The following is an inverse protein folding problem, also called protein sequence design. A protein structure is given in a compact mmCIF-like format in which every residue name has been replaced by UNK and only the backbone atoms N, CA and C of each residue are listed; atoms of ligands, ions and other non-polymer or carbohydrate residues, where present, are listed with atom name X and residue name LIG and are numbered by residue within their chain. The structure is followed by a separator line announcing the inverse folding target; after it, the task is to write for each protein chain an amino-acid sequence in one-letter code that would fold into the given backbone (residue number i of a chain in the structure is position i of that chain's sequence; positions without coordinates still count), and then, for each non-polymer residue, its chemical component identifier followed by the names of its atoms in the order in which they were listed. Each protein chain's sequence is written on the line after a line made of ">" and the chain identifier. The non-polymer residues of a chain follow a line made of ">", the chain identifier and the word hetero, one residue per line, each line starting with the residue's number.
data_IF_045338728428
#
_entry.id   IF_045338728428
#
_cell.length_a   1.000
_cell.length_b   1.000
_cell.length_c   1.000
_cell.angle_alpha   90.00
_cell.angle_beta   90.00
_cell.angle_gamma   90.00
#
_symmetry.space_group_name_H-M   'P 1'
#
loop_
_entity.id
_entity.type
_entity.pdbx_description
1 polymer ?
#
# COMPACT_ATOMS: atom_id res chain seq x y z
N UNK A 1 -12.60 -1.83 11.74
CA UNK A 1 -11.23 -1.91 11.90
C UNK A 1 -10.20 -2.85 11.64
N UNK A 2 -9.59 -2.71 11.02
CA UNK A 2 -8.37 -3.78 10.84
C UNK A 2 -6.85 -3.40 11.17
N UNK A 3 -6.14 -4.01 11.97
CA UNK A 3 -4.38 -3.66 11.87
C UNK A 3 -3.65 -5.32 11.59
N UNK A 4 -2.78 -4.70 10.69
CA UNK A 4 -2.03 -5.86 9.99
C UNK A 4 -0.50 -5.53 10.43
N UNK A 5 0.19 -5.81 10.77
CA UNK A 5 2.28 -6.03 11.11
C UNK A 5 2.86 -7.00 9.51
N UNK A 6 3.66 -6.27 8.72
CA UNK A 6 4.66 -7.11 8.11
C UNK A 6 5.88 -6.84 8.57
N UNK A 7 6.35 -8.12 8.64
CA UNK A 7 7.56 -8.73 9.25
C UNK A 7 9.01 -8.27 8.50
N UNK A 8 8.85 -7.59 7.50
CA UNK A 8 10.06 -7.23 6.89
C UNK A 8 11.40 -7.59 7.27
N UNK A 9 11.72 -7.10 8.60
CA UNK A 9 12.99 -7.40 9.05
C UNK A 9 13.45 -8.92 9.17
N UNK A 10 12.28 -9.55 9.69
CA UNK A 10 12.93 -11.30 9.15
C UNK A 10 13.05 -12.14 8.15
N UNK A 11 13.43 -11.01 7.07
CA UNK A 11 14.05 -11.42 5.77
C UNK A 11 15.01 -10.49 5.38
N UNK A 12 16.22 -11.44 5.24
CA UNK A 12 17.77 -10.37 5.20
C UNK A 12 17.92 -9.92 4.01
N UNK A 13 17.46 -10.36 2.92
CA UNK A 13 17.39 -10.01 1.80
C UNK A 13 16.74 -8.19 1.70
N UNK A 14 15.41 -7.71 2.83
CA UNK A 14 14.63 -6.52 2.92
C UNK A 14 15.63 -5.94 3.63
N UNK A 15 15.70 -6.73 5.27
CA UNK A 15 16.31 -6.03 6.22
C UNK A 15 17.47 -5.61 6.49
N UNK A 16 18.67 -6.52 6.07
CA UNK A 16 20.27 -6.31 5.86
C UNK A 16 20.30 -4.67 5.46
N UNK A 17 21.11 -3.73 6.81
CA UNK A 17 21.26 -2.42 5.84
C UNK A 17 21.84 -2.51 4.27
N UNK A 18 21.23 -1.19 3.84
CA UNK A 18 22.29 -0.78 2.50
C UNK A 18 23.31 -1.07 2.81
N UNK A 19 23.92 0.15 4.08
CA UNK A 19 25.52 -0.09 4.16
C UNK A 19 26.47 -1.14 3.94
N UNK A 20 25.59 -2.18 3.98
CA UNK A 20 26.40 -4.00 3.85
C UNK A 20 27.36 -3.68 2.83
N UNK A 21 26.55 -3.45 1.96
CA UNK A 21 27.35 -3.29 0.30
C UNK A 21 28.88 -2.83 0.67
N UNK A 22 29.09 -2.06 1.63
CA UNK A 22 30.88 -2.08 1.82
C UNK A 22 31.71 -3.20 2.26
N UNK A 23 30.62 -4.11 2.61
CA UNK A 23 31.65 -5.33 3.21
C UNK A 23 31.43 -6.41 2.81
N UNK A 24 29.96 -6.47 1.86
CA UNK A 24 29.77 -7.74 1.42
C UNK A 24 28.79 -7.65 0.17
N UNK A 25 29.54 -8.78 -0.80
CA UNK A 25 28.54 -8.46 -2.07
C UNK A 25 26.81 -8.75 -2.02
N UNK A 26 26.32 -8.22 -3.26
CA UNK A 26 24.98 -8.47 -3.05
C UNK A 26 24.65 -9.99 -3.24
N UNK A 27 23.66 -11.06 -2.36
CA UNK A 27 23.11 -11.55 -2.40
C UNK A 27 24.16 -12.79 -1.23
N UNK A 28 25.09 -12.24 -0.65
CA UNK A 28 25.34 -12.97 -0.04
C UNK A 28 24.77 -12.83 1.42
N UNK A 29 24.55 -13.99 2.72
CA UNK A 29 23.70 -13.71 3.81
C UNK A 29 23.86 -12.32 4.83
N UNK A 30 24.79 -11.78 4.86
CA UNK A 30 25.17 -10.53 5.40
C UNK A 30 25.58 -9.39 4.14
N UNK A 31 24.70 -9.72 2.81
CA UNK A 31 24.40 -8.81 1.60
C UNK A 31 24.24 -7.61 2.44
N UNK A 32 23.68 -6.76 1.11
CA UNK A 32 23.18 -5.72 1.43
C UNK A 32 21.31 -6.00 1.16
N UNK A 33 20.42 -5.32 2.06
CA UNK A 33 19.47 -5.60 2.08
C UNK A 33 18.74 -4.11 1.95
N UNK A 34 17.77 -3.82 1.26
CA UNK A 34 16.92 -2.68 1.55
C UNK A 34 17.01 -1.89 3.00
N UNK A 35 17.58 -1.85 4.02
CA UNK A 35 16.94 -1.68 5.34
C UNK A 35 15.74 -1.78 5.81
N UNK A 36 15.34 -2.26 5.45
CA UNK A 36 13.61 -2.15 5.52
C UNK A 36 13.01 -3.04 6.96
N UNK A 37 12.23 -2.36 7.87
CA UNK A 37 11.84 -2.77 9.21
C UNK A 37 10.80 -3.19 9.07
N UNK A 38 9.89 -3.88 9.75
CA UNK A 38 8.63 -4.09 9.73
C UNK A 38 7.70 -2.89 9.98
N UNK A 39 6.66 -3.09 9.14
CA UNK A 39 5.70 -2.10 9.46
C UNK A 39 4.50 -2.52 10.22
N UNK A 40 3.64 -1.23 10.92
CA UNK A 40 2.32 -1.42 11.25
C UNK A 40 1.34 -0.50 10.20
N UNK A 41 0.62 -1.39 9.95
CA UNK A 41 -0.65 -1.06 9.17
C UNK A 41 -2.28 -0.89 10.06
N UNK A 42 -2.80 0.30 9.92
CA UNK A 42 -3.80 0.43 10.43
C UNK A 42 -5.34 0.92 9.70
N UNK A 43 -6.61 0.37 9.63
CA UNK A 43 -7.21 0.32 8.70
C UNK A 43 -8.52 0.58 9.21
N UNK A 44 -9.29 1.57 8.29
CA UNK A 44 -10.86 1.44 9.15
C UNK A 44 -11.23 1.82 7.07
N UNK A 45 -12.50 1.55 7.64
CA UNK A 45 -13.82 1.50 6.04
C UNK A 45 -15.29 1.40 6.73
N UNK A 46 -16.17 2.14 5.85
CA UNK A 46 -17.81 2.76 5.96
C UNK A 46 -18.25 1.30 5.06
N UNK A 47 -19.01 1.15 5.48
CA UNK A 47 -19.99 0.36 3.73
C UNK A 47 -21.38 1.12 4.69
N UNK A 48 -22.18 1.89 3.23
CA UNK A 48 -23.46 2.25 3.61
C UNK A 48 -24.08 1.89 2.64
N UNK A 49 -25.44 1.04 3.08
CA UNK A 49 -26.83 0.96 1.85
C UNK A 49 -27.33 1.97 1.88
N UNK A 50 -27.25 2.56 0.46
CA UNK A 50 -27.85 4.24 0.36
C UNK A 50 -29.12 3.55 -0.02
N UNK A 51 -29.43 3.03 -0.67
CA UNK A 51 -30.96 2.06 -0.89
C UNK A 51 -30.72 0.81 -1.28
N UNK A 52 -31.78 0.01 -1.99
CA UNK A 52 -31.85 -1.41 -2.48
C UNK A 52 -31.00 -1.38 -3.46
N UNK A 53 -30.53 -0.85 -4.34
CA UNK A 53 -30.03 -0.89 -5.43
C UNK A 53 -28.36 -0.17 -5.15
N UNK A 54 -27.95 1.06 -4.20
CA UNK A 54 -26.77 1.47 -4.27
C UNK A 54 -26.10 1.22 -3.20
N UNK A 55 -24.82 0.47 -2.77
CA UNK A 55 -24.23 0.39 -1.74
C UNK A 55 -23.01 1.04 -1.62
N UNK A 56 -22.38 2.34 -0.91
CA UNK A 56 -21.52 3.28 -0.41
C UNK A 56 -20.29 2.67 -0.19
N UNK A 57 -18.80 2.55 -0.47
CA UNK A 57 -18.05 2.40 0.43
C UNK A 57 -17.09 3.32 0.76
N UNK A 58 -16.31 3.62 1.86
CA UNK A 58 -15.17 4.78 2.02
C UNK A 58 -14.21 3.69 2.78
N UNK A 59 -13.39 4.09 2.09
CA UNK A 59 -12.03 4.04 3.74
C UNK A 59 -10.56 4.66 3.42
N UNK A 60 -10.23 3.92 4.63
CA UNK A 60 -8.72 4.84 5.01
C UNK A 60 -7.73 3.83 5.91
N UNK A 61 -6.37 4.21 5.33
CA UNK A 61 -5.10 3.18 5.77
C UNK A 61 -4.09 3.92 6.08
N UNK A 62 -3.46 3.62 7.35
CA UNK A 62 -2.04 4.15 7.14
C UNK A 62 -1.27 3.09 7.51
N UNK A 63 -0.13 3.17 7.29
CA UNK A 63 1.33 2.36 7.58
C UNK A 63 2.07 3.36 7.91
N UNK A 64 3.05 2.67 8.43
CA UNK A 64 4.70 3.31 8.70
C UNK A 64 5.49 3.14 7.70
N UNK A 65 6.26 3.98 7.57
CA UNK A 65 7.10 3.72 6.77
C UNK A 65 7.99 2.65 6.78
N UNK A 66 8.48 1.90 5.98
CA UNK A 66 9.79 0.36 5.78
C UNK A 66 11.06 1.44 6.25
N UNK A 67 11.54 2.02 5.28
CA UNK A 67 12.79 2.86 4.59
C UNK A 67 13.27 3.98 5.63
N UNK A 68 14.31 3.96 6.16
CA UNK A 68 15.00 5.04 6.74
C UNK A 68 15.71 6.22 6.04
N UNK A 69 16.29 7.04 6.64
CA UNK A 69 16.93 8.13 5.95
C UNK A 69 18.46 7.36 5.89
N UNK A 70 19.29 6.34 6.54
CA UNK A 70 19.97 5.72 6.15
C UNK A 70 20.17 4.72 5.14
N UNK A 71 18.92 4.27 4.63
CA UNK A 71 18.58 3.23 3.34
C UNK A 71 18.20 4.32 2.42
N UNK A 72 18.21 5.40 2.15
CA UNK A 72 17.20 6.10 0.68
C UNK A 72 18.05 5.97 -0.32
N UNK A 73 19.02 5.50 -0.37
CA UNK A 73 20.21 5.72 -1.72
C UNK A 73 19.45 4.28 -2.33
N UNK A 74 19.88 3.37 -1.98
CA UNK A 74 19.22 1.43 -2.53
C UNK A 74 17.93 1.45 -2.93
N UNK A 75 17.10 2.22 -2.09
CA UNK A 75 15.53 2.38 -1.90
C UNK A 75 15.41 2.83 -3.06
N UNK A 76 15.76 3.77 -4.28
CA UNK A 76 15.76 3.91 -5.10
C UNK A 76 14.96 2.92 -6.46
N UNK A 77 15.64 1.78 -6.01
CA UNK A 77 15.16 0.63 -6.46
C UNK A 77 14.56 -0.11 -6.22
N UNK A 78 13.18 0.41 -5.13
CA UNK A 78 11.99 0.19 -4.85
C UNK A 78 11.41 0.77 -3.76
N UNK A 79 11.17 1.64 -3.99
CA UNK A 79 10.62 2.97 -3.46
C UNK A 79 8.86 2.46 -2.80
N UNK A 80 9.02 2.38 -1.49
CA UNK A 80 8.31 1.93 -0.49
C UNK A 80 7.58 3.31 0.33
N UNK A 81 7.63 4.20 -0.06
CA UNK A 81 7.60 5.68 0.98
C UNK A 81 6.05 5.56 1.24
N UNK A 82 4.68 5.76 0.14
CA UNK A 82 3.60 5.78 0.60
C UNK A 82 2.90 5.31 2.25
N UNK A 83 2.12 6.26 2.81
CA UNK A 83 2.02 6.19 4.14
C UNK A 83 0.39 5.99 4.06
N UNK A 84 -0.32 6.97 3.56
CA UNK A 84 -1.63 7.48 3.31
C UNK A 84 -2.58 6.92 2.41
N UNK A 85 -3.54 5.98 2.69
CA UNK A 85 -4.29 5.42 1.79
C UNK A 85 -5.71 5.70 1.84
N UNK A 86 -6.43 6.63 0.58
CA UNK A 86 -7.81 6.82 0.70
C UNK A 86 -8.42 5.91 -0.56
N UNK A 87 -9.76 5.16 0.14
CA UNK A 87 -10.60 4.51 -1.13
C UNK A 87 -11.83 5.07 -0.97
N UNK A 88 -12.47 5.13 -2.29
CA UNK A 88 -13.69 5.50 -2.24
C UNK A 88 -14.14 4.36 -3.12
N UNK A 89 -16.03 4.27 -3.29
CA UNK A 89 -16.54 3.19 -4.12
C UNK A 89 -18.04 3.11 -3.95
N UNK A 90 -18.17 2.19 -4.96
CA UNK A 90 -19.82 2.05 -5.30
C UNK A 90 -20.15 0.57 -5.29
N UNK A 91 -21.21 0.30 -4.98
CA UNK A 91 -21.93 -0.87 -5.99
C UNK A 91 -23.15 -0.48 -6.33
N UNK A 92 -23.64 -1.12 -7.64
CA UNK A 92 -25.08 -0.44 -8.33
C UNK A 92 -25.34 -1.93 -8.87
N UNK A 93 -26.68 -2.81 -8.30
CA UNK A 93 -27.38 -3.66 -8.65
C UNK A 93 -28.32 -3.23 -9.49
N UNK A 94 -27.64 -3.38 -10.84
CA UNK A 94 -28.79 -3.08 -12.26
C UNK A 94 -30.20 -4.38 -11.90
N UNK A 95 -30.01 -5.48 -11.76
CA UNK A 95 -31.22 -6.31 -11.30
C UNK A 95 -30.65 -7.22 -10.44
N UNK A 96 -31.41 -8.78 -10.30
CA UNK A 96 -31.32 -9.31 -9.17
C UNK A 96 -30.40 -10.02 -9.22
N UNK A 97 -29.67 -10.42 -10.34
CA UNK A 97 -28.38 -11.64 -10.81
C UNK A 97 -27.33 -10.87 -11.01
N UNK A 98 -27.53 -9.29 -11.42
CA UNK A 98 -25.93 -8.30 -12.17
C UNK A 98 -25.81 -7.27 -10.91
N UNK A 99 -25.05 -6.85 -10.64
CA UNK A 99 -24.29 -5.69 -10.03
C UNK A 99 -23.07 -5.52 -10.80
N UNK A 100 -22.82 -3.98 -10.89
CA UNK A 100 -21.61 -3.25 -11.27
C UNK A 100 -20.74 -2.49 -10.41
N UNK A 101 -19.39 -2.45 -9.97
CA UNK A 101 -18.93 -1.79 -8.90
C UNK A 101 -17.54 -1.37 -9.38
N UNK A 102 -17.69 0.19 -9.03
CA UNK A 102 -15.98 0.36 -9.34
C UNK A 102 -15.49 1.40 -7.52
N UNK A 103 -13.85 1.23 -7.77
CA UNK A 103 -13.77 1.95 -6.34
C UNK A 103 -12.54 3.08 -7.16
N UNK A 104 -12.05 3.80 -6.22
CA UNK A 104 -10.79 4.99 -6.39
C UNK A 104 -9.65 3.77 -5.33
N UNK A 105 -8.60 4.45 -5.64
CA UNK A 105 -7.80 3.99 -4.83
C UNK A 105 -6.65 6.09 -4.84
N UNK A 106 -6.56 6.66 -3.72
CA UNK A 106 -5.59 7.71 -4.11
C UNK A 106 -4.59 7.47 -2.69
N UNK A 107 -3.56 7.71 -3.33
CA UNK A 107 -2.02 7.45 -1.99
C UNK A 107 -1.76 9.00 -2.03
N UNK A 108 -1.72 10.25 -1.13
CA UNK A 108 -0.98 11.30 -1.68
C UNK A 108 0.51 11.32 -1.64
N UNK A 109 1.12 12.09 -2.13
CA UNK A 109 3.02 12.05 -1.84
C UNK A 109 3.53 11.71 -0.63
N UNK A 110 4.22 10.59 -0.42
CA UNK A 110 5.15 10.94 0.82
C UNK A 110 6.56 10.70 0.27
N UNK A 111 7.54 11.29 0.78
CA UNK A 111 9.02 11.28 0.66
C UNK A 111 9.93 10.85 1.68
N UNK A 112 10.98 10.33 1.78
CA UNK A 112 11.98 10.35 2.33
C UNK A 112 13.42 10.66 1.96
N UNK A 113 14.16 11.56 2.46
CA UNK A 113 15.46 11.85 2.30
C UNK A 113 16.72 11.00 3.06
N UNK A 114 17.85 10.85 2.22
CA UNK A 114 18.89 10.70 2.85
C UNK A 114 19.88 11.11 2.31
N UNK A 115 21.56 10.76 3.03
CA UNK A 115 22.54 11.00 2.71
C UNK A 115 22.83 9.74 1.58
N UNK A 116 23.82 10.43 0.64
CA UNK A 116 24.34 8.75 -0.35
C UNK A 116 25.33 8.19 0.48
N UNK A 117 25.09 6.85 0.06
CA UNK A 117 26.25 6.01 1.06
C UNK A 117 27.67 6.55 0.65
N UNK A 118 28.54 5.93 1.71
CA UNK A 118 29.46 7.17 1.72
C UNK A 118 30.89 6.23 0.97
N UNK A 119 31.64 6.70 0.40
CA UNK A 119 32.95 6.25 -0.40
C UNK A 119 32.68 4.61 -0.64
N UNK A 120 33.09 3.84 -1.64
CA UNK A 120 33.66 4.60 -2.45
C UNK A 120 32.43 4.96 -3.44
N UNK A 121 30.72 4.62 -2.66
CA UNK A 121 29.67 4.75 -3.76
C UNK A 121 28.71 6.19 -3.63
N UNK A 122 29.20 7.46 -3.04
CA UNK A 122 29.10 8.16 -2.68
C UNK A 122 29.41 9.32 -1.68
N UNK A 123 28.53 10.61 -1.95
CA UNK A 123 29.26 11.69 -1.15
C UNK A 123 28.44 12.28 0.24
N UNK A 124 28.97 12.64 1.06
CA UNK A 124 28.09 12.79 2.41
C UNK A 124 27.34 14.15 2.49
N UNK A 125 28.00 15.08 1.27
CA UNK A 125 27.14 16.26 1.15
C UNK A 125 26.31 16.01 0.07
N UNK A 126 25.76 14.88 -0.45
CA UNK A 126 24.71 14.48 -1.47
C UNK A 126 23.82 14.42 -0.56
N UNK A 127 22.01 14.79 -1.13
CA UNK A 127 21.13 14.18 -0.24
C UNK A 127 20.44 13.45 -1.28
N UNK A 128 19.84 12.48 -1.08
CA UNK A 128 19.05 11.27 -1.94
C UNK A 128 17.47 11.95 -1.49
N UNK A 129 16.40 11.94 -2.39
CA UNK A 129 15.01 12.29 -2.22
C UNK A 129 14.35 11.07 -2.62
N UNK A 130 13.73 10.15 -2.09
CA UNK A 130 12.29 9.52 -2.85
C UNK A 130 11.32 9.58 -2.63
N UNK A 131 10.16 10.09 -3.71
CA UNK A 131 8.82 10.66 -3.40
C UNK A 131 7.79 9.47 -4.33
N UNK A 132 6.75 9.36 -3.95
CA UNK A 132 5.69 8.40 -4.58
C UNK A 132 4.25 8.87 -4.27
N UNK A 133 3.56 8.72 -5.32
CA UNK A 133 1.54 9.03 -5.16
C UNK A 133 1.69 7.96 -6.12
N UNK A 134 -0.10 7.68 -5.84
CA UNK A 134 -0.72 6.97 -6.60
C UNK A 134 -1.78 7.02 -6.22
N UNK A 135 -2.48 6.80 -8.10
CA UNK A 135 -3.90 6.62 -8.40
C UNK A 135 -4.26 5.35 -8.75
N UNK A 136 -5.42 4.83 -8.00
CA UNK A 136 -5.90 3.38 -8.81
C UNK A 136 -7.20 3.85 -9.26
N UNK A 137 -8.21 3.28 -10.41
CA UNK A 137 -9.35 2.95 -10.34
C UNK A 137 -9.68 1.85 -10.63
N UNK A 138 -10.57 0.80 -9.62
CA UNK A 138 -10.72 -0.75 -10.04
C UNK A 138 -12.20 -0.48 -10.86
N UNK A 139 -12.60 -1.52 -11.88
CA UNK A 139 -13.99 -1.81 -12.10
C UNK A 139 -14.35 -3.18 -12.19
N UNK A 140 -15.38 -3.45 -11.78
CA UNK A 140 -16.25 -4.68 -11.63
C UNK A 140 -17.75 -5.26 -12.18
N UNK A 141 -17.72 -6.58 -12.61
CA UNK A 141 -19.44 -6.95 -12.53
C UNK A 141 -19.16 -8.46 -11.89
N UNK A 142 -20.27 -8.25 -10.87
CA UNK A 142 -20.62 -8.95 -10.57
C UNK A 142 -21.93 -9.88 -11.04
N UNK A 143 -21.93 -11.27 -11.20
CA UNK A 143 -22.86 -11.88 -12.14
C UNK A 143 -23.33 -13.51 -10.77
N UNK A 144 -24.35 -13.53 -10.44
CA UNK A 144 -25.04 -14.55 -9.57
C UNK A 144 -25.77 -15.80 -10.38
N UNK A 145 -25.45 -16.81 -10.15
CA UNK A 145 -26.14 -17.94 -10.80
C UNK A 145 -27.52 -18.49 -9.92
N UNK A 146 -28.24 -19.36 -10.23
CA UNK A 146 -29.20 -19.79 -9.50
C UNK A 146 -31.15 -18.78 -9.41
N UNK A 147 -31.54 -19.21 -8.37
CA UNK A 147 -32.65 -18.48 -7.65
C UNK A 147 -32.28 -17.15 -7.89
N UNK A 148 -32.91 -15.86 -8.14
CA UNK A 148 -32.52 -14.48 -7.65
C UNK A 148 -32.72 -14.39 -6.10
N UNK A 149 -32.22 -13.50 -5.75
CA UNK A 149 -32.78 -12.78 -4.17
C UNK A 149 -33.96 -12.75 -4.15
N UNK A 150 -34.76 -12.43 -2.70
CA UNK A 150 -35.88 -12.94 -2.23
C UNK A 150 -36.00 -11.43 -2.60
N UNK A 151 -37.80 -10.97 -3.13
CA UNK A 151 -38.43 -9.87 -3.03
C UNK A 151 -37.79 -8.84 -1.90
N UNK A 152 -37.49 -7.83 -1.46
CA UNK A 152 -36.90 -7.03 -0.61
C UNK A 152 -38.64 -5.99 -0.74
N UNK A 153 -38.99 -6.48 -0.08
CA UNK A 153 -39.93 -5.89 0.77
C UNK A 153 -40.07 -4.27 1.03
N UNK A 154 -41.51 -3.56 0.62
CA UNK A 154 -41.03 -1.76 1.33
C UNK A 154 -40.50 -2.09 2.51
N UNK A 155 -39.75 -1.23 2.89
CA UNK A 155 -39.35 -0.69 4.32
C UNK A 155 -40.99 -0.11 4.24
N UNK A 156 -41.34 -0.57 5.75
CA UNK A 156 -43.16 0.14 6.12
C UNK A 156 -42.73 2.10 6.43
#
# INVERSE_FOLDING_TARGET
>A
ADYKRIWYGSVASIANPSANAFIAPFGAGNGPGFGWRDIDIFKVGLEWRASRKLTLRAGYAYNTSPIRSADVMLNILAPGVVQHHITGGFEYKLNRKLSLEAAVFYAPEATVSGVELPPPFGNPAHRVQIAMDQLEVTVGIKYRWGAPEAAIEPLK
#
